data_IF_994270394971
#
_entry.id   IF_994270394971
#
_cell.length_a   1.000
_cell.length_b   1.000
_cell.length_c   1.000
_cell.angle_alpha   90.00
_cell.angle_beta   90.00
_cell.angle_gamma   90.00
#
_symmetry.space_group_name_H-M   'P 1'
#
loop_
_entity.id
_entity.type
_entity.pdbx_description
1 polymer ?
#
# COMPACT_ATOMS: atom_id res chain seq x y z
N UNK A 1 -63.87 -9.06 3.94
CA UNK A 1 -62.30 -8.91 3.97
C UNK A 1 -61.77 -7.54 2.79
N UNK A 2 -61.72 -6.53 3.13
CA UNK A 2 -61.76 -5.81 3.01
C UNK A 2 -61.24 -4.90 1.05
N UNK A 3 -61.77 -4.87 0.58
CA UNK A 3 -61.47 -4.42 -0.89
C UNK A 3 -60.31 -3.58 -1.22
N UNK A 4 -61.04 -2.51 -0.05
CA UNK A 4 -59.94 -1.24 0.14
C UNK A 4 -58.66 -1.76 0.45
N UNK A 5 -57.96 -3.02 1.30
CA UNK A 5 -56.65 -3.31 2.05
C UNK A 5 -56.15 -3.81 0.73
N UNK A 6 -56.84 -4.68 -0.32
CA UNK A 6 -55.95 -5.01 -1.41
C UNK A 6 -55.62 -4.27 -2.42
N UNK A 7 -56.22 -3.19 -2.71
CA UNK A 7 -56.08 -1.80 -3.76
C UNK A 7 -55.17 -1.08 -3.38
N UNK A 8 -54.96 -0.71 -1.92
CA UNK A 8 -53.81 -0.32 -1.20
C UNK A 8 -52.34 -1.44 -1.38
N UNK A 9 -52.59 -2.36 -1.01
CA UNK A 9 -51.17 -3.36 -1.04
C UNK A 9 -50.83 -3.44 -2.59
N UNK A 10 -51.67 -3.42 -3.61
CA UNK A 10 -51.93 -3.10 -4.78
C UNK A 10 -51.15 -1.64 -5.80
N UNK A 11 -51.32 -1.04 -5.16
CA UNK A 11 -50.69 0.25 -4.96
C UNK A 11 -49.34 0.40 -4.58
N UNK A 12 -49.45 0.33 -3.60
CA UNK A 12 -47.86 -0.29 -2.49
C UNK A 12 -46.37 -0.99 -3.50
N UNK A 13 -47.66 -2.32 -4.12
CA UNK A 13 -46.51 -3.03 -5.07
C UNK A 13 -45.86 -2.39 -6.32
N UNK A 14 -47.12 -1.74 -7.02
CA UNK A 14 -46.77 -0.95 -8.43
C UNK A 14 -46.04 0.14 -8.12
N UNK A 15 -46.25 0.78 -6.92
CA UNK A 15 -45.05 1.92 -6.71
C UNK A 15 -43.54 1.66 -6.49
N UNK A 16 -43.43 0.30 -5.82
CA UNK A 16 -42.16 -0.30 -5.42
C UNK A 16 -41.67 -0.66 -7.01
N UNK A 17 -42.51 -1.24 -7.65
CA UNK A 17 -42.30 -1.76 -9.34
C UNK A 17 -41.97 -0.07 -9.73
N UNK A 18 -42.24 0.50 -9.71
CA UNK A 18 -42.08 1.77 -10.67
C UNK A 18 -40.91 2.63 -9.75
N UNK A 19 -40.10 2.13 -8.81
CA UNK A 19 -38.96 2.95 -8.19
C UNK A 19 -38.26 2.11 -8.53
N UNK A 20 -38.39 0.84 -8.55
CA UNK A 20 -36.71 -0.33 -8.84
C UNK A 20 -36.64 -0.50 -10.24
N UNK A 21 -37.68 0.39 -11.25
CA UNK A 21 -37.79 0.29 -12.54
C UNK A 21 -36.88 1.78 -12.99
N UNK A 22 -37.50 2.95 -12.65
CA UNK A 22 -36.53 4.04 -12.66
C UNK A 22 -35.16 4.16 -11.89
N UNK A 23 -34.74 3.62 -10.35
CA UNK A 23 -33.58 3.02 -10.50
C UNK A 23 -32.59 2.35 -11.30
N UNK A 24 -33.02 0.76 -11.78
CA UNK A 24 -32.35 0.34 -12.32
C UNK A 24 -32.42 1.09 -14.24
N UNK A 25 -33.30 1.80 -14.66
CA UNK A 25 -32.75 3.15 -15.98
C UNK A 25 -32.02 3.80 -15.33
N UNK A 26 -31.91 4.79 -13.98
CA UNK A 26 -30.73 4.96 -13.65
C UNK A 26 -29.52 4.52 -13.93
N UNK A 27 -29.38 3.79 -13.25
CA UNK A 27 -28.00 2.49 -13.10
C UNK A 27 -27.20 2.41 -14.80
N UNK A 28 -28.50 1.73 -15.38
CA UNK A 28 -28.33 1.33 -17.17
C UNK A 28 -27.96 2.71 -17.25
N UNK A 29 -28.06 4.26 -17.47
CA UNK A 29 -27.89 5.52 -17.85
C UNK A 29 -26.25 5.97 -17.62
N UNK A 30 -25.79 5.50 -16.75
CA UNK A 30 -24.41 6.00 -15.59
C UNK A 30 -23.52 4.64 -15.23
N UNK A 31 -23.65 3.74 -16.44
CA UNK A 31 -22.11 3.19 -16.74
C UNK A 31 -21.75 2.22 -15.50
N UNK A 32 -22.34 2.40 -14.54
CA UNK A 32 -21.57 1.08 -13.61
C UNK A 32 -21.88 -0.29 -13.99
N UNK A 33 -21.12 -0.88 -14.37
CA UNK A 33 -21.42 -2.22 -14.30
C UNK A 33 -22.02 -3.59 -13.77
N UNK A 34 -22.35 -4.27 -14.00
CA UNK A 34 -22.95 -5.40 -13.01
C UNK A 34 -21.53 -6.97 -13.22
N UNK A 35 -21.59 -6.98 -12.51
CA UNK A 35 -19.94 -7.94 -12.48
C UNK A 35 -20.90 -9.41 -11.98
N UNK A 36 -20.36 -10.60 -12.35
CA UNK A 36 -21.13 -11.48 -11.81
C UNK A 36 -20.31 -12.88 -12.28
N UNK A 37 -20.69 -14.04 -11.68
CA UNK A 37 -19.73 -15.78 -11.71
C UNK A 37 -19.18 -15.45 -13.28
N UNK A 38 -19.95 -15.16 -14.17
CA UNK A 38 -20.30 -15.75 -15.92
C UNK A 38 -19.56 -14.56 -16.28
N UNK A 39 -19.49 -12.88 -16.10
CA UNK A 39 -18.85 -12.16 -17.08
C UNK A 39 -17.63 -11.54 -16.75
N UNK A 40 -17.22 -12.04 -15.38
CA UNK A 40 -16.09 -11.34 -14.42
C UNK A 40 -14.87 -11.31 -15.57
N UNK A 41 -14.07 -12.58 -15.75
CA UNK A 41 -13.28 -12.69 -16.95
C UNK A 41 -12.97 -11.87 -17.62
N UNK A 42 -14.43 -11.96 -18.83
CA UNK A 42 -14.64 -11.04 -20.20
C UNK A 42 -14.31 -9.29 -19.59
N UNK A 43 -15.31 -8.80 -18.30
CA UNK A 43 -14.56 -7.67 -17.77
C UNK A 43 -13.35 -7.18 -17.43
N UNK A 44 -12.35 -8.32 -17.16
CA UNK A 44 -11.20 -8.08 -16.94
C UNK A 44 -10.39 -8.05 -17.89
N UNK A 45 -11.06 -8.82 -18.50
CA UNK A 45 -9.87 -9.05 -20.03
C UNK A 45 -9.80 -7.46 -20.79
N UNK A 46 -11.54 -6.74 -20.81
CA UNK A 46 -12.20 -5.69 -21.71
C UNK A 46 -11.50 -4.78 -20.94
N UNK A 47 -11.52 -4.53 -20.04
CA UNK A 47 -10.98 -3.41 -18.67
C UNK A 47 -9.86 -3.30 -18.16
N UNK A 48 -8.83 -3.27 -18.40
CA UNK A 48 -7.36 -2.79 -17.72
C UNK A 48 -7.31 -1.88 -16.83
N UNK A 49 -8.70 -1.61 -16.34
CA UNK A 49 -8.35 -0.22 -15.34
C UNK A 49 -10.29 -0.37 -14.97
N UNK A 50 -10.96 -1.46 -13.71
CA UNK A 50 -11.36 -1.39 -13.22
C UNK A 50 -12.05 -1.00 -11.83
N UNK A 51 -12.83 -0.36 -11.00
CA UNK A 51 -13.10 0.11 -9.63
C UNK A 51 -14.28 -0.88 -9.57
N UNK A 52 -14.00 -1.75 -8.57
CA UNK A 52 -14.82 -3.03 -7.96
C UNK A 52 -15.77 -2.76 -7.03
N UNK A 53 -16.90 -2.66 -6.58
CA UNK A 53 -17.83 -2.56 -5.11
C UNK A 53 -18.19 -3.63 -4.81
N UNK A 54 -17.90 -4.36 -4.06
CA UNK A 54 -17.86 -5.97 -3.45
C UNK A 54 -18.95 -5.61 -2.54
N UNK A 55 -20.27 -5.91 -2.68
CA UNK A 55 -21.36 -5.76 -1.86
C UNK A 55 -22.57 -7.09 -1.33
N UNK A 56 -23.25 -7.08 -0.62
CA UNK A 56 -24.69 -7.86 -0.25
C UNK A 56 -25.86 -6.56 -0.17
N UNK A 57 -26.82 -7.31 -0.31
CA UNK A 57 -28.65 -6.59 -0.51
C UNK A 57 -28.69 -5.82 0.85
N UNK A 58 -28.08 -6.42 2.13
CA UNK A 58 -28.47 -6.28 3.46
C UNK A 58 -27.77 -5.43 4.45
N UNK A 59 -26.21 -4.74 3.29
CA UNK A 59 -25.27 -4.07 3.88
C UNK A 59 -25.88 -2.41 4.06
N UNK A 60 -25.95 -1.94 5.18
CA UNK A 60 -26.66 -0.50 5.18
C UNK A 60 -25.68 0.24 4.42
N UNK A 61 -24.41 0.28 4.69
CA UNK A 61 -23.65 1.08 4.35
C UNK A 61 -22.80 1.18 3.06
N UNK A 62 -23.62 -0.40 2.46
CA UNK A 62 -23.40 -0.43 0.50
C UNK A 62 -24.61 0.37 0.23
N UNK A 63 -25.38 0.81 0.57
CA UNK A 63 -26.51 1.90 -0.23
C UNK A 63 -25.96 2.88 0.13
N UNK A 64 -24.95 3.44 0.70
CA UNK A 64 -24.91 5.32 0.74
C UNK A 64 -23.48 5.09 -0.45
N UNK A 65 -22.67 3.96 -0.24
CA UNK A 65 -21.46 3.81 -1.09
C UNK A 65 -22.13 4.11 -2.92
N UNK A 66 -23.68 3.08 -3.36
CA UNK A 66 -24.11 2.96 -4.10
C UNK A 66 -24.46 4.52 -4.67
N UNK A 67 -24.83 5.37 -4.44
CA UNK A 67 -25.15 6.59 -4.70
C UNK A 67 -23.61 7.29 -5.38
N UNK A 68 -22.93 6.91 -4.17
CA UNK A 68 -21.56 7.73 -4.38
C UNK A 68 -20.81 7.50 -5.64
N UNK A 69 -21.13 5.83 -5.85
CA UNK A 69 -20.64 5.01 -6.91
C UNK A 69 -21.03 5.70 -8.51
N UNK A 70 -22.34 5.86 -8.45
CA UNK A 70 -22.83 5.93 -9.57
C UNK A 70 -22.74 7.68 -9.57
N UNK A 71 -22.59 8.55 -8.74
CA UNK A 71 -22.05 9.81 -8.91
C UNK A 71 -20.69 10.24 -9.51
N UNK A 72 -19.89 9.16 -9.10
CA UNK A 72 -18.09 9.18 -9.58
C UNK A 72 -18.20 8.41 -11.14
N UNK A 73 -19.38 7.24 -11.24
CA UNK A 73 -19.36 7.36 -12.47
C UNK A 73 -19.97 7.90 -13.89
N UNK A 74 -20.51 9.00 -13.26
CA UNK A 74 -21.32 10.49 -14.31
C UNK A 74 -19.85 11.32 -13.91
N UNK A 75 -19.37 11.80 -13.07
CA UNK A 75 -18.64 12.80 -13.31
C UNK A 75 -17.09 12.60 -14.37
N UNK A 76 -16.62 11.00 -14.05
CA UNK A 76 -15.86 10.33 -14.75
C UNK A 76 -16.02 10.46 -16.48
N UNK A 77 -17.60 10.14 -16.80
CA UNK A 77 -18.26 10.00 -17.87
C UNK A 77 -17.92 11.62 -18.74
N UNK A 78 -18.58 12.26 -17.55
CA UNK A 78 -18.63 13.45 -18.01
C UNK A 78 -17.26 14.43 -18.24
N UNK A 79 -15.91 13.98 -17.43
CA UNK A 79 -14.61 14.63 -17.68
C UNK A 79 -13.87 14.11 -18.64
N UNK A 80 -14.58 13.02 -19.70
CA UNK A 80 -13.97 12.35 -20.83
C UNK A 80 -13.18 11.13 -20.05
N UNK A 81 -13.11 10.79 -19.32
CA UNK A 81 -12.31 9.64 -18.37
C UNK A 81 -12.92 8.33 -18.87
N UNK A 82 -12.49 8.08 -20.16
CA UNK A 82 -13.46 6.76 -20.29
C UNK A 82 -12.73 5.60 -19.90
N UNK A 83 -11.39 5.35 -19.32
CA UNK A 83 -10.20 4.44 -19.09
C UNK A 83 -11.01 3.80 -18.11
N UNK A 84 -11.25 4.52 -17.25
CA UNK A 84 -11.28 3.37 -15.57
C UNK A 84 -13.46 3.30 -16.26
N UNK A 85 -13.47 2.04 -15.52
CA UNK A 85 -14.65 1.58 -15.50
C UNK A 85 -15.26 1.44 -13.68
N UNK A 86 -16.26 1.30 -13.59
CA UNK A 86 -16.90 1.20 -12.26
C UNK A 86 -17.65 -0.25 -12.68
N UNK A 87 -17.70 -0.85 -11.17
CA UNK A 87 -18.51 -2.37 -11.21
C UNK A 87 -18.83 -2.58 -10.03
N UNK A 88 -20.20 -3.05 -10.20
CA UNK A 88 -20.28 -4.01 -8.48
C UNK A 88 -20.45 -5.44 -8.38
N UNK A 89 -20.50 -5.76 -8.14
CA UNK A 89 -20.70 -7.40 -7.21
C UNK A 89 -21.64 -7.33 -6.13
N UNK A 90 -22.79 -8.33 -5.94
CA UNK A 90 -23.54 -8.87 -5.34
C UNK A 90 -22.56 -10.19 -4.76
N UNK A 91 -21.77 -10.30 -3.71
CA UNK A 91 -21.29 -11.44 -3.46
C UNK A 91 -22.24 -12.27 -2.30
N UNK A 92 -23.75 -12.18 -2.55
CA UNK A 92 -24.84 -12.93 -1.88
C UNK A 92 -25.18 -14.27 -2.94
N UNK A 93 -25.36 -13.86 -3.88
CA UNK A 93 -25.88 -14.57 -5.61
C UNK A 93 -24.73 -14.46 -6.18
N UNK A 94 -23.32 -14.86 -5.89
CA UNK A 94 -22.11 -14.87 -6.36
C UNK A 94 -21.08 -15.71 -6.16
N UNK A 95 -21.27 -16.74 -5.38
CA UNK A 95 -20.80 -17.74 -4.88
C UNK A 95 -19.06 -18.09 -5.34
N UNK A 96 -18.88 -18.18 -6.62
CA UNK A 96 -17.62 -18.02 -7.13
C UNK A 96 -16.64 -16.86 -6.59
N UNK A 97 -17.10 -15.50 -6.88
CA UNK A 97 -16.69 -14.64 -6.60
C UNK A 97 -16.21 -14.23 -5.10
N UNK A 98 -17.86 -14.33 -4.56
CA UNK A 98 -17.49 -14.84 -3.10
C UNK A 98 -16.21 -15.32 -2.59
N UNK A 99 -15.85 -16.22 -2.91
CA UNK A 99 -14.59 -17.45 -2.76
C UNK A 99 -13.36 -16.66 -3.33
N UNK A 100 -13.56 -16.00 -3.81
CA UNK A 100 -11.83 -15.37 -4.98
C UNK A 100 -11.72 -14.01 -3.84
N UNK A 101 -12.54 -12.96 -4.03
CA UNK A 101 -12.70 -11.87 -3.39
C UNK A 101 -12.46 -11.82 -1.40
N UNK A 102 -13.16 -12.91 -1.55
CA UNK A 102 -13.27 -13.40 0.28
C UNK A 102 -13.08 -11.78 1.10
N UNK A 103 -14.12 -11.05 1.02
CA UNK A 103 -14.08 -9.87 1.89
C UNK A 103 -14.14 -9.96 3.41
N UNK A 104 -13.36 -9.19 4.08
CA UNK A 104 -13.46 -9.23 5.51
C UNK A 104 -14.59 -8.23 6.04
N UNK A 105 -15.18 -7.55 5.58
CA UNK A 105 -16.29 -6.79 5.35
C UNK A 105 -16.97 -5.94 4.19
N UNK A 106 -18.24 -5.20 4.38
CA UNK A 106 -18.91 -4.70 3.56
C UNK A 106 -19.17 -3.71 4.07
N UNK A 107 -19.13 -2.57 2.44
CA UNK A 107 -18.64 -2.66 1.45
C UNK A 107 -16.44 -2.97 1.81
N UNK A 108 -16.48 -3.36 0.30
CA UNK A 108 -15.00 -3.56 0.22
C UNK A 108 -15.20 -3.32 -1.00
N UNK A 109 -14.01 -1.99 -1.49
CA UNK A 109 -13.99 -1.60 -2.52
C UNK A 109 -12.60 -2.34 -3.29
N UNK A 110 -12.52 -2.62 -4.92
CA UNK A 110 -11.37 -2.94 -5.29
C UNK A 110 -11.18 -1.98 -6.18
N UNK A 111 -9.78 -1.97 -6.88
CA UNK A 111 -9.13 -1.29 -7.89
C UNK A 111 -8.42 -2.32 -8.54
N UNK A 112 -9.35 -2.75 -9.77
CA UNK A 112 -8.29 -3.60 -10.99
C UNK A 112 -7.30 -2.42 -11.60
N UNK A 113 -6.37 -3.22 -11.55
CA UNK A 113 -4.98 -2.31 -12.18
C UNK A 113 -4.32 -3.54 -13.36
N UNK A 114 -4.36 -3.47 -14.52
CA UNK A 114 -3.61 -4.51 -15.45
C UNK A 114 -3.53 -5.69 -14.20
N UNK A 115 -4.09 -6.88 -14.35
CA UNK A 115 -3.98 -7.41 -13.68
C UNK A 115 -4.13 -7.80 -11.94
N UNK A 116 -3.85 -6.26 -11.47
CA UNK A 116 -3.27 -6.27 -9.95
C UNK A 116 -4.38 -5.84 -9.35
N UNK A 117 -4.78 -6.41 -7.91
CA UNK A 117 -5.88 -6.14 -7.18
C UNK A 117 -5.56 -5.05 -5.94
N UNK A 118 -6.24 -4.01 -6.35
CA UNK A 118 -5.54 -3.06 -4.96
C UNK A 118 -7.20 -2.67 -4.06
N UNK A 119 -6.95 -2.59 -2.84
CA UNK A 119 -7.86 -2.13 -1.78
C UNK A 119 -8.02 -1.04 -1.50
N UNK A 120 -9.04 -0.32 -2.25
CA UNK A 120 -9.09 0.70 -1.71
C UNK A 120 -9.53 0.95 -0.28
N UNK A 121 -9.30 1.70 0.59
CA UNK A 121 -8.88 2.30 1.71
C UNK A 121 -9.32 3.55 2.38
N UNK A 122 -9.43 4.56 1.36
CA UNK A 122 -9.78 5.90 1.38
C UNK A 122 -11.29 6.01 1.81
N UNK A 123 -11.63 7.40 2.24
CA UNK A 123 -13.67 7.31 2.17
C UNK A 123 -13.72 7.29 1.22
N UNK A 124 -15.96 6.65 1.73
CA UNK A 124 -16.38 6.00 0.64
C UNK A 124 -17.31 7.24 0.08
N UNK A 125 -16.93 8.50 0.05
CA UNK A 125 -17.25 9.61 -1.27
C UNK A 125 -16.94 9.67 -2.87
N UNK A 126 -17.90 10.37 -3.37
CA UNK A 126 -17.26 10.33 -4.94
C UNK A 126 -15.96 11.45 -5.25
N UNK A 127 -15.43 11.86 -4.23
CA UNK A 127 -14.22 13.32 -4.40
C UNK A 127 -13.52 12.42 -4.12
N UNK A 128 -13.30 11.24 -2.85
CA UNK A 128 -12.18 10.78 -2.28
C UNK A 128 -12.08 9.73 -3.34
N UNK A 129 -12.90 9.41 -3.90
CA UNK A 129 -12.70 7.83 -5.48
C UNK A 129 -12.42 8.72 -6.56
N UNK A 130 -12.43 9.33 -7.02
CA UNK A 130 -12.18 9.98 -7.75
C UNK A 130 -11.00 11.06 -7.46
N UNK A 131 -10.45 11.36 -6.95
CA UNK A 131 -9.30 11.37 -6.29
C UNK A 131 -8.24 10.39 -6.45
N UNK A 132 -8.39 9.27 -5.66
CA UNK A 132 -8.11 7.80 -6.01
C UNK A 132 -7.76 7.43 -7.27
N UNK A 133 -8.94 7.47 -8.40
CA UNK A 133 -9.00 7.18 -9.58
C UNK A 133 -8.05 7.86 -10.31
N UNK A 134 -7.65 9.29 -10.08
CA UNK A 134 -7.15 10.09 -10.80
C UNK A 134 -5.26 9.88 -10.22
N UNK A 135 -5.58 9.67 -9.11
CA UNK A 135 -4.39 9.31 -8.38
C UNK A 135 -3.73 8.27 -9.46
N UNK A 136 -4.62 6.77 -9.04
CA UNK A 136 -3.82 5.70 -10.24
C UNK A 136 -4.04 5.75 -11.79
N UNK A 137 -4.96 6.29 -12.20
CA UNK A 137 -4.58 6.57 -13.36
C UNK A 137 -3.55 7.64 -13.98
N UNK A 138 -3.71 8.76 -13.52
CA UNK A 138 -2.15 9.48 -13.27
C UNK A 138 -1.04 8.81 -13.31
N UNK A 139 0.29 10.03 -13.75
CA UNK A 139 1.61 9.44 -13.76
C UNK A 139 1.57 8.86 -12.26
N UNK A 140 2.00 8.21 -11.68
CA UNK A 140 1.91 7.68 -10.29
C UNK A 140 3.35 8.47 -9.71
N UNK A 141 4.06 8.61 -10.04
CA UNK A 141 4.92 9.27 -9.93
C UNK A 141 5.22 10.84 -10.27
N UNK A 142 4.91 11.64 -8.97
CA UNK A 142 5.17 13.38 -9.58
C UNK A 142 6.67 13.46 -10.43
N UNK A 143 6.23 14.24 -11.64
CA UNK A 143 7.05 14.66 -12.88
C UNK A 143 7.51 16.05 -11.78
N UNK A 144 8.78 15.94 -12.26
CA UNK A 144 9.72 17.29 -11.91
C UNK A 144 11.01 17.37 -12.49
N UNK A 145 11.31 18.76 -12.44
CA UNK A 145 12.22 18.99 -13.26
C UNK A 145 13.46 19.52 -13.01
N UNK A 146 13.70 20.01 -11.65
CA UNK A 146 15.11 20.28 -11.16
C UNK A 146 15.18 19.27 -9.56
N UNK A 147 16.90 19.36 -9.61
CA UNK A 147 17.14 18.87 -8.43
C UNK A 147 16.60 19.19 -7.20
N UNK A 148 16.02 20.82 -7.18
CA UNK A 148 15.57 21.58 -6.47
C UNK A 148 14.13 20.95 -5.56
N UNK A 149 13.84 20.76 -6.28
CA UNK A 149 12.15 19.92 -6.19
C UNK A 149 12.20 18.33 -6.02
N UNK A 150 13.33 17.70 -6.55
CA UNK A 150 13.97 16.30 -5.48
C UNK A 150 13.91 16.10 -4.14
N UNK A 151 15.03 17.40 -4.23
CA UNK A 151 15.62 18.04 -2.61
C UNK A 151 14.27 18.51 -1.69
N UNK A 152 13.61 19.39 -2.18
CA UNK A 152 12.28 19.53 -1.12
C UNK A 152 11.04 18.47 -1.29
N UNK A 153 11.13 17.24 -1.96
CA UNK A 153 10.57 16.07 -1.86
C UNK A 153 11.12 15.35 -0.37
N UNK A 154 12.04 15.49 -0.79
CA UNK A 154 13.07 14.73 0.58
C UNK A 154 13.08 15.73 1.82
N UNK A 155 12.70 16.53 1.92
CA UNK A 155 12.78 17.56 3.34
C UNK A 155 11.83 17.37 4.32
N UNK A 156 10.59 16.34 3.16
CA UNK A 156 8.95 16.32 3.56
C UNK A 156 9.34 14.76 4.41
N UNK A 157 9.87 13.69 3.65
CA UNK A 157 10.29 12.86 3.46
C UNK A 157 11.36 11.90 3.84
N UNK A 158 11.71 10.70 4.71
CA UNK A 158 12.73 10.10 4.72
C UNK A 158 13.34 9.22 3.65
N UNK A 159 12.57 9.31 2.82
CA UNK A 159 13.00 7.96 1.84
C UNK A 159 12.67 8.49 0.38
N UNK A 160 12.84 9.17 -0.57
CA UNK A 160 12.87 8.80 -1.98
C UNK A 160 13.05 8.27 -3.19
N UNK A 161 12.74 7.60 -3.67
CA UNK A 161 12.85 7.00 -5.34
C UNK A 161 13.16 8.03 -6.20
N UNK A 162 14.22 8.20 -6.98
CA UNK A 162 13.73 8.92 -8.46
C UNK A 162 14.36 8.20 -9.37
N UNK A 163 13.28 8.03 -10.14
CA UNK A 163 13.34 7.55 -11.19
C UNK A 163 13.88 8.59 -12.46
N UNK A 164 15.17 8.88 -13.18
CA UNK A 164 15.22 9.60 -14.18
C UNK A 164 15.12 8.69 -15.55
N UNK A 165 14.40 7.83 -16.22
CA UNK A 165 14.30 7.53 -17.02
C UNK A 165 12.49 8.01 -17.90
N UNK A 166 12.46 7.90 -19.02
CA UNK A 166 11.48 8.36 -19.77
C UNK A 166 10.20 8.04 -19.78
N UNK A 167 9.05 8.71 -19.08
CA UNK A 167 7.81 7.95 -18.73
C UNK A 167 6.84 6.95 -19.43
N UNK A 168 7.36 6.93 -21.12
CA UNK A 168 7.47 6.19 -22.08
C UNK A 168 7.94 4.99 -22.20
N UNK A 169 9.05 4.87 -21.10
CA UNK A 169 10.04 3.66 -20.82
C UNK A 169 8.75 2.84 -20.17
N UNK A 170 8.71 1.76 -21.12
CA UNK A 170 8.36 0.31 -20.26
C UNK A 170 8.63 -0.42 -18.90
N UNK A 171 10.11 0.28 -18.48
CA UNK A 171 9.97 -0.54 -17.25
C UNK A 171 9.67 0.78 -16.45
N UNK A 172 9.86 1.48 -16.41
CA UNK A 172 8.83 2.72 -15.35
C UNK A 172 7.74 2.11 -14.79
N UNK A 173 6.57 2.02 -16.41
CA UNK A 173 5.45 1.17 -16.28
C UNK A 173 5.35 -0.38 -15.22
N UNK A 174 6.31 -0.79 -15.02
CA UNK A 174 6.22 -2.40 -14.51
C UNK A 174 6.36 -1.61 -13.20
N UNK A 175 7.60 -0.27 -12.58
CA UNK A 175 7.80 -0.31 -11.50
C UNK A 175 6.81 0.37 -10.66
N UNK A 176 5.73 1.12 -11.95
CA UNK A 176 4.82 1.70 -11.44
C UNK A 176 3.59 0.85 -10.60
N UNK A 177 3.20 0.00 -11.48
CA UNK A 177 2.46 -1.21 -11.18
C UNK A 177 2.47 -1.50 -9.64
N UNK A 178 4.23 -1.90 -9.26
CA UNK A 178 4.00 -2.77 -8.17
C UNK A 178 4.31 -1.69 -7.14
N UNK A 179 5.43 -0.73 -7.39
CA UNK A 179 5.89 -0.05 -6.05
C UNK A 179 4.81 0.66 -5.58
N UNK A 180 4.00 1.50 -6.44
CA UNK A 180 3.34 2.51 -6.27
C UNK A 180 1.98 2.05 -4.66
N UNK A 181 1.92 1.12 -4.66
CA UNK A 181 1.04 0.69 -3.29
C UNK A 181 1.84 0.74 -2.17
N UNK A 182 3.44 0.41 -2.26
CA UNK A 182 4.19 0.38 -0.92
C UNK A 182 4.49 2.51 -0.65
N UNK A 183 3.31 2.84 0.52
CA UNK A 183 3.42 3.77 0.72
C UNK A 183 4.48 4.49 1.77
N UNK A 184 5.56 3.35 1.80
CA UNK A 184 6.75 3.59 2.95
C UNK A 184 7.85 4.61 2.09
N UNK A 185 7.59 4.41 0.51
CA UNK A 185 8.97 5.68 -0.46
C UNK A 185 7.89 6.52 -1.09
N UNK A 186 8.34 7.62 -0.99
CA UNK A 186 7.84 8.35 -2.05
C UNK A 186 8.61 8.26 -3.12
N UNK A 187 7.66 8.49 -4.89
CA UNK A 187 8.55 8.04 -5.92
C UNK A 187 8.47 9.78 -6.62
N UNK A 188 9.52 9.59 -7.44
CA UNK A 188 9.25 11.14 -8.22
C UNK A 188 9.90 10.77 -9.52
N UNK A 189 9.37 11.28 -10.29
CA UNK A 189 10.24 11.21 -11.94
C UNK A 189 10.85 12.80 -12.16
N UNK A 190 12.44 12.45 -12.19
CA UNK A 190 12.96 13.78 -12.95
C UNK A 190 13.72 13.27 -14.28
N UNK A 191 12.94 13.52 -15.09
CA UNK A 191 13.75 13.29 -16.70
C UNK A 191 14.47 14.69 -17.27
N UNK A 192 14.48 16.01 -16.48
CA UNK A 192 15.55 17.07 -16.80
C UNK A 192 16.87 16.40 -17.33
N UNK A 193 17.43 17.06 -18.22
CA UNK A 193 19.01 17.50 -18.31
C UNK A 193 19.65 17.79 -17.26
N UNK A 194 19.16 18.56 -16.35
CA UNK A 194 19.68 18.82 -14.93
C UNK A 194 20.10 17.23 -14.20
N UNK A 195 18.84 16.47 -13.69
CA UNK A 195 18.51 15.42 -13.02
C UNK A 195 19.49 14.45 -13.87
N UNK A 196 19.71 14.36 -15.14
CA UNK A 196 20.49 13.18 -15.71
C UNK A 196 22.17 13.74 -15.58
N UNK A 197 22.36 15.12 -15.67
CA UNK A 197 23.38 15.46 -15.56
C UNK A 197 23.73 14.72 -13.85
N UNK A 198 22.86 15.33 -13.17
CA UNK A 198 23.38 15.20 -11.60
C UNK A 198 23.57 13.92 -10.80
N UNK A 199 22.60 13.30 -11.39
CA UNK A 199 22.65 11.69 -10.69
C UNK A 199 23.29 10.76 -11.66
N UNK A 200 24.17 11.32 -12.58
CA UNK A 200 25.03 10.82 -13.59
C UNK A 200 24.71 9.98 -14.10
N UNK A 201 23.52 9.88 -15.07
CA UNK A 201 22.50 9.37 -16.27
C UNK A 201 22.39 7.86 -15.20
N UNK A 202 22.46 7.92 -13.90
CA UNK A 202 21.20 6.35 -13.45
C UNK A 202 20.15 6.12 -13.52
N UNK A 203 19.49 5.33 -14.15
CA UNK A 203 18.15 5.31 -14.35
C UNK A 203 17.07 5.10 -12.90
N UNK A 204 17.53 4.70 -11.74
CA UNK A 204 17.12 4.56 -10.23
C UNK A 204 17.90 5.05 -9.42
N UNK A 205 17.39 5.72 -8.15
CA UNK A 205 18.24 6.34 -7.44
C UNK A 205 17.52 6.45 -5.84
N UNK A 206 17.82 5.53 -4.74
CA UNK A 206 17.14 6.53 -3.13
C UNK A 206 17.92 7.38 -3.16
N UNK A 207 17.18 8.20 -2.36
CA UNK A 207 17.42 9.48 -1.82
C UNK A 207 17.21 8.99 0.08
N UNK A 208 17.83 9.24 0.61
CA UNK A 208 17.50 9.23 2.18
C UNK A 208 18.40 9.98 3.42
N UNK A 209 17.37 10.28 4.28
CA UNK A 209 18.32 10.88 5.50
C UNK A 209 18.67 9.62 6.68
N UNK A 210 19.10 8.86 6.35
CA UNK A 210 20.41 8.08 6.91
C UNK A 210 21.46 7.41 6.45
N UNK A 211 22.27 6.83 6.84
CA UNK A 211 23.71 5.76 6.41
C UNK A 211 23.87 6.68 5.07
N UNK A 212 24.04 5.77 4.00
CA UNK A 212 24.15 6.71 2.85
C UNK A 212 22.89 7.48 2.27
N UNK A 213 23.21 9.13 1.94
CA UNK A 213 22.20 10.11 1.40
C UNK A 213 21.89 9.37 0.31
N UNK A 214 22.11 8.84 -0.60
CA UNK A 214 22.37 8.35 -2.00
C UNK A 214 22.82 6.97 -2.30
N UNK A 215 22.36 6.39 -3.26
CA UNK A 215 22.12 4.86 -3.42
C UNK A 215 21.69 4.94 -4.46
N UNK A 216 22.84 4.34 -5.66
CA UNK A 216 22.24 4.44 -7.15
C UNK A 216 22.33 2.49 -7.35
N UNK A 217 20.91 2.70 -8.13
CA UNK A 217 20.84 1.06 -8.34
C UNK A 217 21.67 1.02 -9.40
N UNK A 218 22.30 -0.23 -9.04
CA UNK A 218 23.29 -0.71 -10.06
C UNK A 218 23.05 -2.18 -11.21
N UNK A 219 21.87 -2.41 -11.00
CA UNK A 219 21.84 -3.81 -12.09
C UNK A 219 20.84 -2.63 -13.22
N UNK A 220 21.18 -2.10 -13.99
CA UNK A 220 20.40 -1.44 -15.03
C UNK A 220 20.17 -2.30 -16.06
N UNK A 221 21.67 -3.64 -16.18
CA UNK A 221 20.91 -4.41 -17.31
C UNK A 221 20.15 -5.68 -17.00
N UNK A 222 19.75 -5.36 -15.83
CA UNK A 222 18.50 -6.30 -15.38
C UNK A 222 17.50 -5.52 -14.00
N UNK A 223 16.68 -4.92 -14.87
CA UNK A 223 15.61 -4.31 -14.32
C UNK A 223 14.57 -5.13 -14.46
N UNK A 224 14.70 -5.52 -13.33
CA UNK A 224 13.14 -6.73 -12.51
C UNK A 224 12.62 -5.90 -11.44
N UNK A 225 11.37 -5.69 -11.17
CA UNK A 225 10.63 -5.86 -9.79
C UNK A 225 11.89 -6.63 -8.63
N UNK A 226 11.75 -7.94 -9.14
CA UNK A 226 12.35 -8.35 -7.62
C UNK A 226 13.94 -7.96 -7.45
N UNK A 227 14.66 -7.31 -8.57
CA UNK A 227 15.87 -6.69 -8.06
C UNK A 227 15.68 -5.64 -7.88
N UNK A 228 14.37 -4.60 -7.54
CA UNK A 228 14.52 -3.65 -7.20
C UNK A 228 13.77 -3.47 -5.85
N UNK A 229 12.74 -4.56 -5.64
CA UNK A 229 12.50 -4.54 -4.24
C UNK A 229 13.61 -5.27 -3.57
N UNK A 230 14.28 -5.81 -4.01
CA UNK A 230 15.56 -6.77 -3.14
C UNK A 230 16.83 -5.36 -2.80
N UNK A 231 16.72 -4.14 -3.83
CA UNK A 231 17.45 -2.99 -3.09
C UNK A 231 16.45 -2.24 -2.36
N UNK A 232 15.75 -2.39 -2.64
CA UNK A 232 14.87 -1.57 -1.29
C UNK A 232 14.65 -2.25 0.15
N UNK A 233 14.54 -3.35 -0.22
CA UNK A 233 15.01 -4.07 0.96
C UNK A 233 15.84 -4.20 1.82
N UNK A 234 16.91 -3.95 1.18
CA UNK A 234 18.37 -3.32 2.05
C UNK A 234 19.10 -2.26 1.66
N UNK A 235 17.92 -1.31 1.18
CA UNK A 235 18.92 0.26 1.93
C UNK A 235 17.87 1.53 2.11
N UNK A 236 16.46 0.70 1.87
CA UNK A 236 15.55 1.50 2.45
C UNK A 236 15.44 1.55 3.98
N UNK A 237 15.85 0.38 4.43
CA UNK A 237 15.94 0.35 6.11
C UNK A 237 16.95 1.15 6.56
N UNK A 238 17.15 1.82 7.66
CA UNK A 238 17.87 2.41 8.66
C UNK A 238 19.11 1.25 9.28
N UNK A 239 20.11 1.23 8.92
CA UNK A 239 21.01 0.70 9.70
C UNK A 239 21.12 1.12 11.72
N UNK A 240 20.40 -0.04 12.09
CA UNK A 240 19.96 0.46 13.91
C UNK A 240 19.50 1.71 14.30
N UNK A 241 18.56 1.83 13.24
CA UNK A 241 17.68 2.82 13.32
C UNK A 241 17.16 2.63 14.46
N UNK A 242 16.26 3.66 15.30
CA UNK A 242 15.14 3.78 16.38
C UNK A 242 13.88 3.25 15.64
N UNK A 243 13.83 1.72 16.61
CA UNK A 243 11.84 1.27 15.70
C UNK A 243 11.31 2.04 15.74
N UNK A 244 10.59 2.06 14.51
CA UNK A 244 9.07 2.46 14.49
C UNK A 244 8.26 2.06 13.69
N UNK A 245 6.62 2.60 13.51
CA UNK A 245 5.86 1.80 13.13
C UNK A 245 6.38 1.28 11.61
N UNK A 246 7.17 2.29 11.25
CA UNK A 246 7.50 1.58 9.72
C UNK A 246 8.33 0.41 9.47
N UNK A 247 8.61 0.22 10.52
CA UNK A 247 9.90 -1.30 11.10
C UNK A 247 8.70 -2.44 11.50
N UNK A 248 8.01 -2.50 11.68
CA UNK A 248 7.13 -3.88 12.11
C UNK A 248 6.82 -4.65 10.97
N UNK A 249 6.71 -4.55 9.75
CA UNK A 249 6.19 -4.64 8.68
C UNK A 249 7.40 -5.75 8.50
N UNK A 250 8.89 -5.20 8.05
CA UNK A 250 9.74 -5.41 7.62
C UNK A 250 10.63 -6.86 9.26
N UNK A 251 9.54 -6.29 10.60
CA UNK A 251 10.52 -7.18 11.86
C UNK A 251 9.22 -8.50 11.34
N UNK A 252 8.19 -8.20 10.80
CA UNK A 252 7.22 -9.31 11.49
C UNK A 252 6.71 -9.96 10.21
N UNK A 253 6.89 -9.40 8.98
CA UNK A 253 6.98 -10.08 8.06
C UNK A 253 7.65 -10.00 6.80
N UNK A 254 9.06 -9.77 7.28
CA UNK A 254 10.13 -9.59 6.14
C UNK A 254 10.98 -10.79 6.09
N UNK A 255 11.84 -10.83 5.22
CA UNK A 255 12.10 -11.73 4.43
C UNK A 255 13.39 -12.42 5.18
N UNK A 256 13.64 -11.89 6.09
CA UNK A 256 15.42 -11.78 6.66
C UNK A 256 14.81 -11.60 8.01
N UNK A 257 16.38 -12.49 8.69
CA UNK A 257 16.38 -12.31 10.56
C UNK A 257 16.16 -10.87 10.74
N UNK A 258 15.79 -10.48 12.02
CA UNK A 258 15.44 -9.01 12.56
C UNK A 258 17.12 -9.43 13.92
N UNK A 259 17.86 -8.63 13.77
CA UNK A 259 18.87 -8.13 14.95
C UNK A 259 18.19 -7.02 15.78
N UNK A 260 17.49 -7.44 17.13
CA UNK A 260 16.82 -6.59 17.86
C UNK A 260 17.51 -6.30 18.82
N UNK A 261 17.71 -4.78 19.66
CA UNK A 261 18.64 -4.34 20.77
C UNK A 261 17.78 -3.50 21.36
N UNK A 262 17.80 -3.71 22.81
CA UNK A 262 16.68 -3.72 23.31
C UNK A 262 17.47 -2.38 24.36
N UNK A 263 16.95 -1.35 24.74
CA UNK A 263 18.13 -0.41 25.43
C UNK A 263 16.98 0.76 26.20
N UNK A 264 17.77 0.88 27.60
CA UNK A 264 17.12 2.31 28.14
C UNK A 264 18.12 3.49 27.50
N UNK A 265 17.52 4.47 26.68
CA UNK A 265 18.09 5.64 26.57
C UNK A 265 18.66 6.71 27.19
N UNK A 266 17.75 6.22 28.50
CA UNK A 266 18.52 7.20 29.57
C UNK A 266 19.94 6.81 30.26
N UNK A 267 20.80 5.64 29.67
CA UNK A 267 21.41 4.44 30.17
C UNK A 267 22.78 5.20 29.09
N UNK A 268 24.01 6.08 29.20
CA UNK A 268 24.86 5.97 28.38
C UNK A 268 25.88 5.01 27.71
N UNK A 269 25.84 3.73 29.15
CA UNK A 269 26.77 2.54 28.89
C UNK A 269 25.91 1.63 27.83
N UNK A 270 24.05 1.69 27.72
CA UNK A 270 24.14 1.10 26.99
C UNK A 270 23.74 1.58 25.41
N UNK A 271 23.84 3.22 25.73
CA UNK A 271 23.68 3.96 24.05
C UNK A 271 25.00 4.04 23.20
N UNK A 272 26.11 3.62 24.04
CA UNK A 272 27.01 3.10 23.68
C UNK A 272 27.04 2.10 22.44
N UNK A 273 26.68 1.19 23.03
CA UNK A 273 26.63 -0.23 21.97
C UNK A 273 26.07 0.43 20.69
N UNK A 274 25.34 1.24 20.38
CA UNK A 274 24.69 1.79 19.48
C UNK A 274 25.30 1.95 17.65
N UNK A 275 26.32 2.55 18.23
CA UNK A 275 27.54 2.82 17.13
C UNK A 275 27.96 1.61 17.13
N UNK A 276 28.15 0.52 18.02
CA UNK A 276 29.23 -1.35 17.29
C UNK A 276 28.10 -1.64 16.57
N UNK A 277 26.99 -1.69 16.93
CA UNK A 277 25.47 -1.98 16.13
C UNK A 277 25.13 -1.64 14.65
N UNK A 278 25.33 -0.48 14.47
CA UNK A 278 25.66 0.39 13.29
C UNK A 278 26.83 -0.16 12.06
N UNK A 279 27.89 -0.48 13.17
CA UNK A 279 29.02 -0.80 12.43
C UNK A 279 28.84 -2.07 12.07
N UNK A 280 28.40 -2.83 12.59
CA UNK A 280 28.36 -4.80 12.50
C UNK A 280 27.05 -4.35 11.46
N UNK A 281 25.97 -3.99 11.70
CA UNK A 281 25.04 -3.51 10.58
C UNK A 281 24.85 -3.13 9.41
N UNK A 282 26.33 -2.28 9.01
CA UNK A 282 26.54 -2.07 7.15
C UNK A 282 27.24 -2.83 6.59
N UNK A 283 28.02 -4.37 7.50
CA UNK A 283 28.53 -6.04 7.08
C UNK A 283 27.41 -6.46 6.67
N UNK A 284 26.23 -6.74 7.36
CA UNK A 284 25.39 -7.90 7.14
C UNK A 284 24.06 -7.30 6.95
N UNK A 285 24.03 -5.96 6.31
CA UNK A 285 22.64 -5.58 6.04
C UNK A 285 22.00 -6.50 4.74
N UNK A 286 22.50 -7.36 4.35
CA UNK A 286 21.87 -7.91 3.18
C UNK A 286 21.06 -9.30 4.01
N UNK A 287 22.23 -9.30 4.69
CA UNK A 287 21.33 -10.85 5.30
C UNK A 287 20.35 -10.70 6.46
N UNK A 288 20.43 -9.36 7.28
CA UNK A 288 19.06 -9.39 8.66
C UNK A 288 19.40 -7.99 8.36
N UNK A 289 18.17 -7.09 9.28
CA UNK A 289 17.69 -6.34 9.55
C UNK A 289 18.41 -5.73 10.97
N UNK A 290 18.68 -4.87 11.09
CA UNK A 290 19.15 -4.23 12.64
C UNK A 290 18.14 -2.85 13.24
N UNK A 291 17.84 -3.43 14.39
CA UNK A 291 16.89 -2.46 15.37
C UNK A 291 17.14 -2.49 16.42
N UNK A 292 17.07 -0.72 17.10
CA UNK A 292 17.51 -0.20 17.89
C UNK A 292 15.96 -0.06 18.92
N UNK A 293 15.93 -0.42 19.81
CA UNK A 293 14.30 -0.50 20.55
C UNK A 293 14.80 0.13 22.17
N UNK A 294 14.34 1.36 22.24
CA UNK A 294 14.47 2.38 23.19
C UNK A 294 12.68 1.86 23.88
N UNK A 295 13.19 0.82 25.05
CA UNK A 295 11.62 0.47 25.54
C UNK A 295 11.44 1.68 26.96
N UNK A 296 11.74 2.79 26.75
CA UNK A 296 11.27 3.68 27.81
C UNK A 296 10.81 5.55 26.82
N UNK A 297 10.84 4.87 25.71
CA UNK A 297 10.20 6.09 24.47
C UNK A 297 9.02 6.02 24.56
N UNK A 298 8.50 5.07 23.65
CA UNK A 298 7.26 4.90 23.20
C UNK A 298 6.47 3.98 23.16
N UNK A 299 4.98 4.24 23.94
CA UNK A 299 4.13 2.91 23.60
C UNK A 299 3.94 1.87 22.66
N UNK A 300 4.71 1.75 21.13
CA UNK A 300 4.52 0.83 20.44
C UNK A 300 5.94 -0.05 21.08
N UNK A 301 7.08 0.40 21.42
CA UNK A 301 8.29 -0.14 22.06
C UNK A 301 8.38 -0.52 22.67
N UNK A 302 7.03 -0.46 24.14
CA UNK A 302 6.75 -1.15 25.19
C UNK A 302 5.98 -2.49 24.60
N UNK A 303 5.10 -2.36 23.71
CA UNK A 303 4.14 -3.66 23.08
C UNK A 303 5.23 -4.55 22.47
N UNK A 304 6.08 -4.09 21.49
CA UNK A 304 7.15 -4.93 21.09
C UNK A 304 7.61 -5.76 21.98
N UNK A 305 8.13 -4.56 23.28
CA UNK A 305 9.03 -5.80 24.10
C UNK A 305 8.28 -6.44 25.19
N UNK A 306 7.45 -6.04 25.14
CA UNK A 306 6.18 -7.14 25.81
C UNK A 306 5.96 -8.47 25.12
N UNK A 307 5.75 -8.31 23.84
CA UNK A 307 5.74 -9.05 22.83
C UNK A 307 7.15 -10.61 23.14
N UNK A 308 8.03 -9.84 22.86
CA UNK A 308 9.27 -10.53 23.18
C UNK A 308 9.47 -10.91 24.83
N UNK A 309 8.74 -10.56 25.48
CA UNK A 309 9.03 -10.47 27.49
C UNK A 309 10.04 -9.89 27.85
N UNK A 310 10.48 -8.83 27.32
CA UNK A 310 11.57 -8.16 27.55
C UNK A 310 11.16 -6.94 28.85
N UNK A 311 11.81 -7.03 29.86
CA UNK A 311 11.33 -6.19 31.05
C UNK A 311 12.72 -4.96 31.18
N UNK A 312 12.67 -4.13 31.80
CA UNK A 312 13.66 -3.01 32.21
C UNK A 312 14.53 -3.73 32.99
N UNK A 313 14.25 -5.26 33.63
CA UNK A 313 15.64 -5.66 34.69
C UNK A 313 16.20 -6.65 33.76
N UNK A 314 16.13 -6.65 32.15
CA UNK A 314 16.59 -7.75 31.39
C UNK A 314 17.83 -6.68 30.33
N UNK A 315 17.31 -5.21 30.71
CA UNK A 315 18.42 -4.20 29.66
C UNK A 315 19.94 -4.25 30.03
N UNK A 316 20.80 -3.95 29.51
CA UNK A 316 20.68 -4.17 27.61
C UNK A 316 20.08 -5.74 27.29
N UNK A 317 19.64 -5.57 26.22
CA UNK A 317 19.23 -7.19 25.50
C UNK A 317 19.30 -7.42 23.91
N UNK A 318 20.32 -8.01 23.72
CA UNK A 318 20.42 -8.27 22.63
C UNK A 318 19.68 -9.41 21.86
N UNK A 319 19.23 -9.81 21.07
CA UNK A 319 18.65 -11.05 20.37
C UNK A 319 18.61 -11.03 18.65
N UNK A 320 18.81 -11.91 18.15
CA UNK A 320 18.14 -12.10 16.64
C UNK A 320 17.16 -13.39 16.60
N UNK A 321 15.89 -12.74 15.65
CA UNK A 321 14.26 -13.03 15.28
C UNK A 321 14.59 -13.43 14.18
N UNK A 322 13.95 -14.74 13.99
CA UNK A 322 13.86 -14.83 12.40
C UNK A 322 11.49 -15.64 12.47
N UNK A 323 11.04 -14.72 12.00
CA UNK A 323 9.80 -15.25 11.96
C UNK A 323 9.70 -15.96 10.75
N UNK A 324 8.77 -17.00 10.84
CA UNK A 324 8.48 -18.24 9.99
C UNK A 324 7.18 -18.04 9.29
N UNK A 325 6.41 -18.58 8.57
CA UNK A 325 5.31 -18.07 6.92
C UNK A 325 3.78 -18.45 8.18
N UNK A 326 3.73 -19.04 9.34
CA UNK A 326 3.29 -19.24 10.71
C UNK A 326 2.99 -18.66 11.38
N UNK A 327 3.99 -17.53 11.17
CA UNK A 327 3.71 -16.72 12.14
C UNK A 327 4.51 -16.92 13.95
N UNK A 328 5.12 -17.94 14.08
CA UNK A 328 6.35 -18.36 14.70
C UNK A 328 7.27 -17.64 14.78
N UNK A 329 7.98 -17.52 15.54
CA UNK A 329 9.49 -17.05 15.45
C UNK A 329 10.65 -18.11 16.25
N UNK A 330 11.63 -18.04 15.61
CA UNK A 330 12.91 -18.67 16.63
C UNK A 330 13.60 -17.23 16.98
N UNK A 331 14.27 -17.34 18.11
CA UNK A 331 15.08 -16.79 18.98
C UNK A 331 16.28 -17.09 19.07
N UNK A 332 17.36 -16.36 19.00
CA UNK A 332 18.77 -16.55 19.87
C UNK A 332 19.26 -15.46 20.18
N UNK A 333 19.85 -15.62 21.61
CA UNK A 333 19.80 -14.47 23.08
C UNK A 333 21.05 -14.50 23.23
N UNK A 334 21.85 -13.34 22.72
CA UNK A 334 22.76 -12.92 22.77
C UNK A 334 23.40 -12.62 24.70
N UNK A 335 24.04 -13.07 25.02
CA UNK A 335 24.17 -12.76 26.40
C UNK A 335 25.62 -11.82 26.85
N UNK A 336 26.61 -11.59 25.88
CA UNK A 336 27.29 -10.75 26.15
C UNK A 336 27.14 -10.14 24.43
N UNK A 337 27.37 -8.56 23.96
CA UNK A 337 27.92 -7.99 22.91
C UNK A 337 29.30 -7.86 23.04
N UNK A 338 30.19 -8.63 23.21
CA UNK A 338 31.48 -8.37 22.83
C UNK A 338 31.79 -7.21 21.78
N UNK A 339 32.88 -6.61 22.75
CA UNK A 339 33.54 -5.58 21.59
C UNK A 339 34.87 -6.56 20.94
#
# INVERSE_FOLDING_TARGET
MNISLCFFLLLISLYRCSISQEQNEYYENVNVLIMNDTNYLSMVESFPFLMIALYTPWCGSCHILSSEFVKTAYILKEGNNTTVRLAQVDLSVNPHLSKVFSPEQYPTILFYYDGVLIKYTEELDSDSLIDFINKMMGIPFPVVDTVEEVNSTLRNNSRVMVATMSLSDERIISIVKEFYLKPSIKWINCHSEECLKYYNKSSLILLKKFDEPVVYFQNENNFTVENIDSFLDIYSVEIGGEFDSYYTDFLFNGNKPSFLYFRNALNSTQTDKDKIIKEIGRKYRKDMYFFILDITSKAILTQVANYFKITESLLPRAQIVNFTSEGNYYTYIMNKIKC
#
